data_IF_133492254361
#
_entry.id   IF_133492254361
#
_cell.length_a   1.000
_cell.length_b   1.000
_cell.length_c   1.000
_cell.angle_alpha   90.00
_cell.angle_beta   90.00
_cell.angle_gamma   90.00
#
_symmetry.space_group_name_H-M   'P 1'
#
loop_
_entity.id
_entity.type
_entity.pdbx_description
1 polymer ?
#
# COMPACT_ATOMS: atom_id res chain seq x y z
N UNK A 1 9.86 7.02 -5.02
CA UNK A 1 9.11 6.49 -4.11
C UNK A 1 10.13 6.89 -2.86
N UNK A 2 9.33 7.19 -1.58
CA UNK A 2 9.75 8.11 -0.62
C UNK A 2 10.20 9.34 -0.36
N UNK A 3 8.87 10.05 -2.16
CA UNK A 3 9.19 11.32 -1.65
C UNK A 3 7.81 11.69 -2.05
N UNK A 4 7.02 12.60 -1.21
CA UNK A 4 5.38 12.63 -1.10
C UNK A 4 5.08 13.57 -1.85
N UNK A 5 5.82 14.78 -1.89
CA UNK A 5 6.13 16.27 -2.60
C UNK A 5 5.87 15.53 -4.25
N UNK A 6 6.93 14.95 -4.66
CA UNK A 6 6.64 14.25 -6.17
C UNK A 6 5.36 13.75 -6.37
N UNK A 7 5.22 13.02 -5.52
CA UNK A 7 4.01 12.28 -5.66
C UNK A 7 2.69 13.15 -5.33
N UNK A 8 2.37 14.30 -4.65
CA UNK A 8 1.60 15.35 -4.88
C UNK A 8 1.57 15.99 -5.97
N UNK A 9 2.57 16.43 -6.66
CA UNK A 9 2.50 16.63 -8.06
C UNK A 9 2.36 16.06 -9.07
N UNK A 10 2.47 14.84 -8.95
CA UNK A 10 2.02 14.21 -10.00
C UNK A 10 0.21 13.74 -10.11
N UNK A 11 -0.05 14.06 -9.13
CA UNK A 11 -2.36 13.71 -8.59
C UNK A 11 -2.66 15.04 -9.68
N UNK A 12 -3.30 14.24 -10.14
CA UNK A 12 -4.32 14.97 -11.65
C UNK A 12 -5.65 14.89 -11.56
N UNK A 13 -6.30 15.88 -12.66
CA UNK A 13 -7.76 15.74 -12.47
C UNK A 13 -8.36 14.69 -13.11
N UNK A 14 -7.19 13.35 -13.50
CA UNK A 14 -7.66 12.14 -14.43
C UNK A 14 -7.37 11.36 -13.60
N UNK A 15 -6.68 11.26 -11.98
CA UNK A 15 -6.02 10.33 -10.93
C UNK A 15 -7.08 9.98 -10.09
N UNK A 16 -7.23 8.46 -10.15
CA UNK A 16 -8.10 7.22 -9.40
C UNK A 16 -7.67 6.69 -8.49
N UNK A 17 -6.53 6.63 -8.51
CA UNK A 17 -5.45 5.60 -7.57
C UNK A 17 -4.04 5.61 -7.60
N UNK A 18 -3.20 5.84 -5.82
CA UNK A 18 -1.97 5.72 -5.50
C UNK A 18 -1.93 3.93 -5.34
N UNK A 19 -1.11 3.22 -6.29
CA UNK A 19 -0.31 2.01 -6.02
C UNK A 19 0.71 2.23 -5.92
N UNK A 20 1.27 1.34 -4.46
CA UNK A 20 2.19 1.23 -4.01
C UNK A 20 2.63 0.19 -3.33
N UNK A 21 3.93 -0.65 -3.29
CA UNK A 21 4.24 -1.35 -2.29
C UNK A 21 4.99 -0.33 -1.21
N UNK A 22 4.23 -1.08 0.19
CA UNK A 22 4.78 -0.38 1.73
C UNK A 22 6.03 -0.31 1.95
N UNK A 23 6.79 -1.43 1.40
CA UNK A 23 8.21 -1.54 1.47
C UNK A 23 8.39 -2.05 -0.15
N UNK A 24 9.53 -1.55 -1.00
CA UNK A 24 9.61 -1.97 -2.19
C UNK A 24 10.53 -3.27 -2.22
N UNK A 25 9.75 -4.52 -2.36
CA UNK A 25 11.06 -6.23 -2.53
C UNK A 25 11.78 -5.88 -3.01
N UNK A 26 11.48 -6.29 -4.45
CA UNK A 26 11.98 -6.68 -5.68
C UNK A 26 13.25 -5.35 -6.01
N UNK A 27 12.89 -4.15 -5.46
CA UNK A 27 14.07 -3.15 -5.93
C UNK A 27 14.92 -3.15 -4.72
N UNK A 28 14.78 -3.78 -4.03
CA UNK A 28 16.16 -4.21 -2.86
C UNK A 28 15.54 -3.97 -1.35
N UNK A 29 14.64 -4.13 -1.13
CA UNK A 29 14.07 -3.71 0.28
C UNK A 29 14.29 -2.89 0.61
N UNK A 30 13.49 -1.55 0.04
CA UNK A 30 13.77 -0.09 0.21
C UNK A 30 12.38 0.34 1.24
N UNK A 31 13.02 0.32 2.55
CA UNK A 31 12.11 0.92 4.14
C UNK A 31 11.85 2.21 3.63
N UNK A 32 10.82 2.75 3.35
CA UNK A 32 10.45 4.34 2.97
C UNK A 32 10.57 4.96 4.24
N UNK A 33 10.78 6.53 4.09
CA UNK A 33 11.00 7.72 5.06
C UNK A 33 9.54 7.30 6.54
N UNK A 34 9.77 7.57 7.23
CA UNK A 34 8.69 7.35 8.59
C UNK A 34 7.44 8.05 8.24
N UNK A 35 7.75 8.94 7.61
CA UNK A 35 6.51 10.45 7.25
C UNK A 35 6.02 9.93 5.47
N UNK A 36 6.93 8.88 4.62
CA UNK A 36 6.19 8.93 3.70
C UNK A 36 4.34 8.36 3.47
N UNK A 37 4.78 7.24 4.01
CA UNK A 37 3.21 6.50 3.95
C UNK A 37 2.01 6.86 4.52
N UNK A 38 2.04 7.80 5.61
CA UNK A 38 1.15 8.87 6.85
C UNK A 38 1.10 10.06 5.22
N UNK A 39 2.02 10.32 4.79
CA UNK A 39 1.50 11.55 3.56
C UNK A 39 0.98 11.04 2.59
N UNK A 40 1.16 10.07 2.30
CA UNK A 40 0.37 9.52 1.18
C UNK A 40 -1.16 9.18 1.10
N UNK A 41 -1.18 8.46 2.20
CA UNK A 41 -2.62 8.47 2.58
C UNK A 41 -3.14 9.65 3.03
N UNK A 42 -2.56 10.59 3.52
CA UNK A 42 -3.33 12.44 3.74
C UNK A 42 -3.71 13.01 2.39
N UNK A 43 -2.50 13.17 1.61
CA UNK A 43 -2.63 13.44 -0.08
C UNK A 43 -4.07 12.58 -0.75
N UNK A 44 -3.65 10.93 -0.74
CA UNK A 44 -4.99 10.41 -1.17
C UNK A 44 -6.65 11.00 -1.02
N UNK A 45 -6.46 10.94 0.71
CA UNK A 45 -7.68 11.33 1.32
C UNK A 45 -8.14 12.89 0.80
N UNK A 46 -7.61 14.22 0.75
CA UNK A 46 -7.12 15.20 -0.01
C UNK A 46 -7.95 15.08 -1.02
N UNK A 47 -7.07 14.65 -2.14
CA UNK A 47 -7.39 14.60 -3.43
C UNK A 47 -8.74 13.62 -4.05
N UNK A 48 -9.46 12.74 -2.82
CA UNK A 48 -10.53 11.87 -3.47
C UNK A 48 -9.85 10.69 -4.52
N UNK A 49 -8.82 10.22 -3.83
CA UNK A 49 -7.83 9.37 -4.84
C UNK A 49 -7.90 8.24 -3.72
N UNK A 50 -7.54 6.97 -4.60
CA UNK A 50 -7.67 5.28 -3.40
C UNK A 50 -6.21 5.45 -3.05
N UNK A 51 -5.92 5.01 -2.04
CA UNK A 51 -4.93 4.23 -1.83
C UNK A 51 -4.55 3.18 -2.05
N UNK A 52 -4.04 2.40 -2.57
CA UNK A 52 -3.97 0.84 -2.83
C UNK A 52 -2.37 0.13 -1.83
N UNK A 53 -2.23 -0.49 -0.96
CA UNK A 53 -1.19 -1.23 -0.70
C UNK A 53 -1.11 -2.53 -1.48
N UNK A 54 -0.02 -2.65 -2.44
CA UNK A 54 0.49 -3.74 -2.54
C UNK A 54 1.30 -4.49 -1.32
N UNK A 55 0.52 -5.42 -0.58
CA UNK A 55 0.84 -6.23 0.69
C UNK A 55 1.42 -7.53 0.10
N UNK A 56 1.26 -8.30 -1.05
CA UNK A 56 1.63 -9.16 -1.35
C UNK A 56 3.03 -10.00 -0.77
N UNK A 57 3.93 -9.20 -0.83
CA UNK A 57 5.51 -9.81 -0.47
C UNK A 57 5.58 -8.93 1.21
N UNK A 58 5.22 -7.69 1.36
CA UNK A 58 5.68 -7.20 2.96
C UNK A 58 4.21 -7.84 3.79
N UNK A 59 2.95 -8.07 3.39
CA UNK A 59 2.03 -8.40 4.13
C UNK A 59 2.25 -9.85 4.95
N UNK A 60 1.21 -10.09 5.75
CA UNK A 60 1.44 -11.43 6.72
C UNK A 60 2.37 -11.55 7.17
N UNK A 61 2.60 -10.85 8.29
CA UNK A 61 3.66 -10.97 9.16
C UNK A 61 5.01 -10.99 8.61
N UNK A 62 5.28 -10.89 7.50
CA UNK A 62 6.62 -10.65 6.48
C UNK A 62 7.29 -9.70 7.53
N UNK A 63 7.21 -8.61 7.64
CA UNK A 63 7.90 -7.28 8.12
C UNK A 63 7.69 -7.33 9.68
N UNK A 64 6.98 -8.26 10.11
CA UNK A 64 6.64 -8.47 12.10
C UNK A 64 5.10 -7.73 12.73
N UNK A 65 4.73 -7.64 11.32
CA UNK A 65 2.71 -6.76 11.40
C UNK A 65 2.21 -7.51 10.67
N UNK A 66 0.73 -7.70 10.84
CA UNK A 66 0.06 -8.56 10.20
C UNK A 66 -0.13 -7.45 8.66
N UNK A 67 0.19 -6.54 8.26
CA UNK A 67 0.07 -5.01 7.38
C UNK A 67 1.42 -4.47 7.52
N UNK A 68 2.09 -4.32 6.58
CA UNK A 68 3.78 -3.85 6.56
C UNK A 68 3.06 -1.93 6.74
N UNK A 69 2.19 -1.91 6.21
CA UNK A 69 1.08 -0.42 6.80
C UNK A 69 1.18 -0.35 8.07
N UNK A 70 0.72 -1.11 8.91
CA UNK A 70 0.62 -0.78 10.60
C UNK A 70 2.07 0.00 11.17
N UNK A 71 3.06 -0.47 10.68
CA UNK A 71 4.36 0.36 10.79
C UNK A 71 4.37 1.72 11.62
N UNK A 72 3.44 2.52 10.32
CA UNK A 72 3.43 3.47 10.00
C UNK A 72 1.69 4.01 10.28
N UNK A 73 0.83 3.43 11.22
CA UNK A 73 -0.93 3.51 11.59
C UNK A 73 -1.50 4.12 10.16
N UNK A 74 -1.16 2.85 9.20
CA UNK A 74 -1.72 3.75 8.13
C UNK A 74 -2.78 2.57 7.82
N UNK A 75 -4.22 2.99 7.09
CA UNK A 75 -5.11 2.13 6.91
C UNK A 75 -4.92 2.55 5.39
N UNK A 76 -4.95 2.06 4.17
CA UNK A 76 -4.99 2.05 2.37
C UNK A 76 -6.66 1.83 2.33
N UNK A 77 -7.05 2.49 0.82
CA UNK A 77 -7.93 1.81 0.71
C UNK A 77 -8.24 0.49 0.54
N UNK A 78 -7.38 -0.10 -0.47
CA UNK A 78 -7.22 -1.28 -0.84
C UNK A 78 -6.28 -2.00 -0.76
N UNK A 79 -6.26 -3.47 -0.25
CA UNK A 79 -5.06 -4.22 0.09
C UNK A 79 -5.04 -5.32 -1.07
N UNK A 80 -3.79 -5.24 -1.62
CA UNK A 80 -3.47 -6.63 -2.25
C UNK A 80 -2.68 -7.53 -1.50
N UNK A 81 -3.31 -8.86 -1.42
CA UNK A 81 -2.67 -9.94 -0.70
C UNK A 81 -2.26 -11.01 -1.61
N UNK A 82 -1.34 -11.59 -1.51
CA UNK A 82 -0.98 -13.21 -2.33
C UNK A 82 0.00 -14.02 -1.32
N UNK A 83 0.95 -14.70 -2.28
CA UNK A 83 2.50 -15.28 -1.77
C UNK A 83 1.99 -16.17 -0.28
N UNK A 84 2.24 -15.33 0.74
CA UNK A 84 1.96 -16.08 1.94
C UNK A 84 0.68 -16.36 2.10
N UNK A 85 -0.50 -16.06 1.28
CA UNK A 85 -1.88 -16.20 1.74
C UNK A 85 -2.61 -17.45 1.51
N UNK A 86 -1.56 -17.92 0.55
CA UNK A 86 -2.16 -19.46 -0.18
C UNK A 86 -1.51 -20.48 1.07
N UNK A 87 -0.82 -20.43 1.91
CA UNK A 87 -0.13 -20.85 2.75
C UNK A 87 0.88 -22.19 1.86
N UNK A 88 1.45 -21.43 0.88
CA UNK A 88 2.36 -22.52 0.00
C UNK A 88 1.96 -23.91 -0.01
N UNK A 89 0.25 -23.79 0.05
CA UNK A 89 -0.57 -25.22 -0.61
C UNK A 89 -1.54 -24.71 -1.42
N UNK A 90 -2.30 -23.74 -1.83
CA UNK A 90 -2.91 -23.71 -2.73
C UNK A 90 -2.57 -22.06 -3.69
N UNK A 91 -2.45 -21.84 -4.96
CA UNK A 91 -2.16 -20.46 -5.17
C UNK A 91 -3.68 -19.39 -4.82
N UNK A 92 -3.28 -18.82 -4.39
CA UNK A 92 -4.85 -17.61 -3.49
C UNK A 92 -4.01 -16.12 -3.71
N UNK A 93 -4.76 -15.32 -3.95
CA UNK A 93 -4.72 -14.05 -3.98
C UNK A 93 -6.00 -13.24 -3.66
N UNK A 94 -6.30 -12.15 -3.04
CA UNK A 94 -7.71 -11.22 -2.64
C UNK A 94 -6.67 -9.39 -3.08
N UNK A 95 -7.91 -9.07 -3.27
CA UNK A 95 -8.05 -8.07 -3.55
C UNK A 95 -9.31 -7.61 -2.07
N UNK A 96 -8.53 -6.57 -1.01
CA UNK A 96 -9.41 -6.42 -0.14
C UNK A 96 -10.03 -4.93 0.29
N UNK A 97 -10.84 -4.44 0.08
CA UNK A 97 -11.61 -3.17 0.21
C UNK A 97 -12.63 -2.96 0.83
N UNK A 98 -12.77 -1.87 1.45
CA UNK A 98 -13.92 -1.14 2.27
C UNK A 98 -14.90 -1.35 1.03
N UNK A 99 -16.93 -1.33 2.10
CA UNK A 99 -17.63 -2.21 1.22
C UNK A 99 -18.42 -0.48 0.44
N UNK A 100 -17.93 0.74 0.54
CA UNK A 100 -17.75 1.86 -0.16
C UNK A 100 -16.75 1.42 -1.68
N UNK A 101 -16.07 0.90 -1.88
CA UNK A 101 -15.36 0.90 -2.75
C UNK A 101 -15.50 -0.37 -3.82
N UNK A 102 -15.54 -1.75 -2.88
CA UNK A 102 -16.47 -2.78 -3.71
C UNK A 102 -17.90 -3.20 -3.45
#
# INVERSE_FOLDING_TARGET
FGDADALAQAIDANTVAVLLEPIQGEAGIIVPPDDYLPRVRALCTEHNVLMIADEIQSGLARTGRTFACDHWGVVPDIYLLGKALGGGVVPLSAVVADRDVL
#
